data_IF_894874651646
#
_entry.id   IF_894874651646
#
_cell.length_a   1.000
_cell.length_b   1.000
_cell.length_c   1.000
_cell.angle_alpha   90.00
_cell.angle_beta   90.00
_cell.angle_gamma   90.00
#
_symmetry.space_group_name_H-M   'P 1'
#
loop_
_entity.id
_entity.type
_entity.pdbx_description
1 polymer ?
#
# COMPACT_ATOMS: atom_id res chain seq x y z
N UNK A 1 -14.70 24.74 11.79
CA UNK A 1 -13.96 23.26 11.35
C UNK A 1 -13.96 23.58 10.22
N UNK A 2 -12.02 22.64 9.91
CA UNK A 2 -11.64 22.39 8.59
C UNK A 2 -12.18 21.43 7.59
N UNK A 3 -13.03 21.83 6.57
CA UNK A 3 -13.57 21.10 5.73
C UNK A 3 -13.37 19.60 5.63
N UNK A 4 -12.04 19.23 5.26
CA UNK A 4 -11.15 18.00 5.61
C UNK A 4 -11.61 17.68 6.46
N UNK A 5 -11.44 17.62 7.60
CA UNK A 5 -11.69 17.23 8.94
C UNK A 5 -13.14 17.06 9.23
N UNK A 6 -13.48 17.94 8.52
CA UNK A 6 -15.17 17.30 9.32
C UNK A 6 -15.66 16.13 8.15
N UNK A 7 -14.94 16.02 7.06
CA UNK A 7 -15.87 15.05 5.64
C UNK A 7 -15.03 14.18 5.92
N UNK A 8 -13.82 13.85 6.81
CA UNK A 8 -13.22 12.66 7.39
C UNK A 8 -13.90 12.18 8.21
N UNK A 9 -14.09 13.27 9.13
CA UNK A 9 -15.10 12.92 10.28
C UNK A 9 -16.18 12.19 10.37
N UNK A 10 -16.81 12.73 8.87
CA UNK A 10 -18.18 12.39 8.50
C UNK A 10 -17.94 10.92 7.66
N UNK A 11 -17.13 10.91 7.40
CA UNK A 11 -16.53 9.41 6.39
C UNK A 11 -16.53 8.26 7.46
N UNK A 12 -16.06 8.47 8.47
CA UNK A 12 -15.97 7.77 9.68
C UNK A 12 -16.93 7.53 10.26
N UNK A 13 -18.17 7.50 10.11
CA UNK A 13 -19.89 6.83 10.37
C UNK A 13 -19.63 5.72 10.39
N UNK A 14 -20.51 4.78 11.03
CA UNK A 14 -20.73 3.17 11.01
C UNK A 14 -21.81 2.78 9.99
N UNK A 15 -21.85 4.06 8.80
CA UNK A 15 -22.77 3.48 7.62
C UNK A 15 -21.71 4.51 6.91
N UNK A 16 -20.86 4.91 6.81
CA UNK A 16 -19.72 5.76 5.93
C UNK A 16 -18.67 4.64 5.53
N UNK A 17 -17.82 4.31 6.18
CA UNK A 17 -16.61 3.77 6.08
C UNK A 17 -16.88 2.48 5.86
N UNK A 18 -17.51 1.95 6.77
CA UNK A 18 -18.35 0.27 6.49
C UNK A 18 -19.03 -0.06 5.01
N UNK A 19 -19.79 1.34 3.96
CA UNK A 19 -19.66 0.98 2.83
C UNK A 19 -21.44 0.19 2.95
N UNK A 20 -22.10 0.47 4.27
CA UNK A 20 -23.44 -0.19 4.09
C UNK A 20 -24.65 1.05 4.01
N UNK A 21 -24.36 1.95 3.42
CA UNK A 21 -25.29 3.11 3.04
C UNK A 21 -25.68 2.82 1.70
N UNK A 22 -26.78 3.33 1.34
CA UNK A 22 -27.09 3.62 -0.18
C UNK A 22 -26.34 4.07 -0.87
N UNK A 23 -25.96 3.70 -2.55
CA UNK A 23 -25.78 4.44 -3.38
C UNK A 23 -25.54 5.88 -3.24
N UNK A 24 -26.57 6.67 -3.29
CA UNK A 24 -26.09 7.31 -3.69
C UNK A 24 -26.19 8.39 -2.10
N UNK A 25 -25.99 7.83 -0.83
CA UNK A 25 -25.54 8.58 0.06
C UNK A 25 -23.74 8.06 -0.40
N UNK A 26 -23.51 6.53 -0.43
CA UNK A 26 -22.03 6.74 -1.08
C UNK A 26 -21.06 7.73 -1.66
N UNK A 27 -21.79 8.16 -2.57
CA UNK A 27 -21.63 8.84 -3.90
C UNK A 27 -21.58 10.46 -2.93
N UNK A 28 -22.59 10.28 -2.38
CA UNK A 28 -22.08 11.91 -1.30
C UNK A 28 -21.42 12.36 -0.70
N UNK A 29 -20.34 10.96 0.37
CA UNK A 29 -19.58 10.73 0.82
C UNK A 29 -17.87 10.62 0.41
N UNK A 30 -18.13 10.24 -1.12
CA UNK A 30 -16.87 10.34 -1.84
C UNK A 30 -17.14 12.00 -2.01
N UNK A 31 -18.12 12.44 -2.90
CA UNK A 31 -18.03 13.70 -3.01
C UNK A 31 -17.42 14.77 -2.08
N UNK A 32 -18.00 14.90 -1.04
CA UNK A 32 -17.55 15.49 0.42
C UNK A 32 -16.35 15.19 0.53
N UNK A 33 -15.73 13.87 0.93
CA UNK A 33 -14.44 13.93 0.60
C UNK A 33 -13.50 14.52 -0.65
N UNK A 34 -13.92 14.68 -1.87
CA UNK A 34 -12.91 15.15 -2.79
C UNK A 34 -13.02 16.58 -2.44
N UNK A 35 -14.36 17.20 -2.53
CA UNK A 35 -14.30 18.73 -1.48
C UNK A 35 -13.34 18.84 -0.76
N UNK A 36 -13.42 18.38 0.72
CA UNK A 36 -12.23 18.08 1.57
C UNK A 36 -10.75 18.31 1.41
N UNK A 37 -10.74 17.43 0.12
CA UNK A 37 -9.07 16.83 -0.22
C UNK A 37 -8.57 18.55 -0.89
N UNK A 38 -9.91 19.13 -2.22
CA UNK A 38 -9.34 20.32 -2.53
C UNK A 38 -9.14 21.72 -1.73
N UNK A 39 -9.85 21.44 -0.65
CA UNK A 39 -10.04 22.73 0.61
C UNK A 39 -8.54 22.48 1.01
N UNK A 40 -7.81 20.88 1.61
CA UNK A 40 -7.02 20.66 1.90
C UNK A 40 -5.56 21.17 0.94
N UNK A 41 -6.01 20.78 -0.47
CA UNK A 41 -4.91 21.48 -1.47
C UNK A 41 -4.74 22.96 -1.59
N UNK A 42 -6.42 23.80 -1.44
CA UNK A 42 -5.76 24.79 -1.61
C UNK A 42 -5.22 25.56 -0.36
N UNK A 43 -5.11 24.97 0.53
CA UNK A 43 -4.59 25.34 2.35
C UNK A 43 -3.07 24.89 1.94
N UNK A 44 -2.81 23.73 1.03
CA UNK A 44 -1.07 23.85 1.00
C UNK A 44 -1.04 24.61 0.16
N UNK A 45 -1.96 25.37 -0.65
CA UNK A 45 -0.94 25.77 -1.66
C UNK A 45 -0.73 28.22 -1.17
N UNK A 46 -1.77 27.97 -0.20
CA UNK A 46 -1.60 28.75 1.03
C UNK A 46 -0.45 28.87 1.32
N UNK A 47 0.12 27.95 2.06
CA UNK A 47 1.26 27.81 2.91
C UNK A 47 2.43 27.88 1.58
N UNK A 48 2.47 27.47 0.76
CA UNK A 48 3.65 27.50 -0.02
C UNK A 48 3.91 28.77 -0.97
N UNK A 49 2.53 29.72 -1.00
CA UNK A 49 3.01 31.03 -1.86
C UNK A 49 3.83 31.74 -1.25
N UNK A 50 4.63 31.83 -0.04
CA UNK A 50 5.64 32.94 0.38
C UNK A 50 6.76 32.22 -0.89
N UNK A 51 6.87 30.90 -1.13
CA UNK A 51 7.77 30.33 -1.28
C UNK A 51 7.47 30.14 -3.54
N UNK A 52 6.88 29.96 -3.69
CA UNK A 52 6.02 29.85 -4.89
C UNK A 52 4.63 30.91 -5.39
N UNK A 53 4.47 31.49 -6.38
CA UNK A 53 3.31 31.68 -7.40
C UNK A 53 2.47 30.71 -8.04
N UNK A 54 3.86 29.17 -8.47
CA UNK A 54 3.38 28.05 -9.29
C UNK A 54 2.06 27.07 -8.22
N UNK A 55 1.13 26.55 -8.36
CA UNK A 55 0.70 26.45 -7.16
C UNK A 55 0.45 24.27 -7.62
N UNK A 56 1.27 23.73 -6.75
CA UNK A 56 1.08 22.44 -6.41
C UNK A 56 -0.48 21.32 -6.64
N UNK A 57 -0.12 20.61 -7.55
CA UNK A 57 -1.34 19.30 -7.43
C UNK A 57 -1.16 18.55 -6.66
N UNK A 58 -2.18 17.46 -6.88
CA UNK A 58 -2.12 16.08 -6.45
C UNK A 58 -1.84 15.11 -7.70
N UNK A 59 -1.61 14.31 -7.55
CA UNK A 59 -1.83 12.72 -8.68
C UNK A 59 -2.52 11.78 -7.61
N UNK A 60 -4.12 12.48 -7.29
CA UNK A 60 -4.38 10.89 -6.68
C UNK A 60 -4.86 10.08 -7.64
N UNK A 61 -4.63 10.53 -9.14
CA UNK A 61 -5.27 9.15 -9.71
C UNK A 61 -3.66 8.37 -10.48
N UNK A 62 -2.92 8.60 -9.89
CA UNK A 62 -1.58 8.17 -10.03
C UNK A 62 -1.52 6.54 -10.76
N UNK A 63 -2.21 5.89 -9.66
CA UNK A 63 -1.99 4.14 -10.01
C UNK A 63 -3.03 3.93 -10.77
N UNK A 64 -3.91 4.95 -11.48
CA UNK A 64 -4.71 4.75 -12.67
C UNK A 64 -3.91 5.62 -14.32
N UNK A 65 -2.13 5.93 -13.79
CA UNK A 65 -1.30 6.37 -14.52
C UNK A 65 -2.03 7.71 -15.17
N UNK A 66 -2.79 8.71 -14.33
CA UNK A 66 -3.14 9.65 -14.86
C UNK A 66 -2.75 10.54 -13.64
N UNK A 67 -1.66 12.10 -14.09
CA UNK A 67 -1.74 12.81 -13.48
C UNK A 67 -1.27 13.94 -14.62
N UNK A 68 -2.09 15.00 -14.78
CA UNK A 68 -2.05 15.91 -15.83
C UNK A 68 -0.63 17.17 -15.79
N UNK A 69 0.04 16.75 -14.64
CA UNK A 69 0.91 17.51 -14.90
C UNK A 69 2.15 16.53 -14.60
N UNK A 70 2.65 15.63 -14.66
CA UNK A 70 3.91 14.64 -14.83
C UNK A 70 3.63 14.12 -16.35
N UNK A 71 2.44 13.96 -17.03
CA UNK A 71 2.61 13.68 -18.24
C UNK A 71 3.39 13.49 -19.02
N UNK A 72 3.33 14.65 -19.90
CA UNK A 72 3.93 15.15 -21.00
C UNK A 72 5.21 16.07 -20.82
N UNK A 73 5.10 17.17 -19.67
CA UNK A 73 6.52 18.01 -19.41
C UNK A 73 7.13 17.59 -18.39
N UNK A 74 8.58 18.05 -18.49
CA UNK A 74 9.20 18.38 -17.07
C UNK A 74 8.79 19.10 -15.72
N UNK A 75 8.91 18.40 -14.95
CA UNK A 75 7.97 19.05 -13.93
C UNK A 75 9.06 18.98 -12.22
N UNK A 76 8.50 19.90 -11.39
CA UNK A 76 8.86 19.27 -9.97
C UNK A 76 7.94 19.12 -9.13
N UNK A 77 8.10 18.24 -7.98
CA UNK A 77 7.56 17.63 -7.13
C UNK A 77 8.21 17.75 -5.57
N UNK A 78 7.76 17.83 -4.84
CA UNK A 78 8.06 18.19 -3.53
C UNK A 78 7.80 16.36 -2.66
N UNK A 79 8.73 15.89 -1.77
CA UNK A 79 7.83 15.23 -1.05
C UNK A 79 8.31 15.50 0.66
N UNK A 80 6.83 15.24 1.39
CA UNK A 80 7.14 15.62 2.41
C UNK A 80 6.79 14.13 3.35
N UNK A 81 7.90 14.15 4.52
CA UNK A 81 8.11 12.68 5.11
C UNK A 81 7.12 13.22 6.32
N UNK A 82 6.12 13.07 6.81
CA UNK A 82 5.44 12.73 8.18
C UNK A 82 5.72 11.89 9.28
N UNK A 83 6.51 11.53 9.16
CA UNK A 83 7.43 10.40 9.96
C UNK A 83 8.52 11.17 10.95
N UNK A 84 8.68 10.67 12.08
CA UNK A 84 9.83 11.40 13.04
C UNK A 84 11.00 10.70 13.05
N UNK A 85 10.93 10.09 11.96
CA UNK A 85 12.66 9.49 11.31
C UNK A 85 12.68 9.17 10.24
N UNK A 86 13.91 9.48 9.53
CA UNK A 86 14.25 9.51 8.06
C UNK A 86 13.54 7.91 7.64
N UNK A 87 12.88 8.54 6.23
CA UNK A 87 12.42 7.16 5.69
C UNK A 87 12.90 7.42 3.95
N UNK A 88 12.78 5.94 3.67
CA UNK A 88 13.31 6.44 2.17
C UNK A 88 11.52 5.80 1.34
N UNK A 89 10.91 6.98 0.60
CA UNK A 89 9.45 6.73 -0.37
C UNK A 89 9.56 6.13 -1.59
N UNK A 90 8.47 5.45 -1.95
CA UNK A 90 8.80 4.78 -3.22
C UNK A 90 7.87 6.32 -3.81
N UNK A 91 8.73 7.24 -4.91
CA UNK A 91 7.23 7.74 -5.73
C UNK A 91 7.05 7.13 -7.04
N UNK A 92 5.68 6.97 -7.32
CA UNK A 92 5.45 6.36 -8.57
C UNK A 92 4.50 7.60 -9.41
N UNK A 93 5.18 7.89 -10.18
CA UNK A 93 4.51 8.93 -11.19
C UNK A 93 3.90 8.92 -12.57
N UNK A 94 2.93 9.16 -13.23
CA UNK A 94 2.36 8.85 -14.64
C UNK A 94 3.23 9.49 -15.37
N UNK A 95 4.06 8.99 -16.28
CA UNK A 95 5.16 9.85 -17.54
C UNK A 95 4.95 9.17 -18.88
N UNK A 96 5.10 10.07 -19.83
CA UNK A 96 4.48 9.92 -21.21
C UNK A 96 6.11 9.25 -22.02
N UNK A 97 6.91 10.13 -21.28
CA UNK A 97 8.39 10.14 -21.81
C UNK A 97 9.29 8.61 -21.41
N UNK A 98 9.90 8.09 -22.13
CA UNK A 98 10.70 6.91 -22.16
C UNK A 98 11.83 6.89 -21.31
N UNK A 99 12.37 8.00 -21.01
CA UNK A 99 13.24 8.13 -20.15
C UNK A 99 13.44 9.63 -19.50
N UNK A 100 13.39 9.76 -17.99
CA UNK A 100 13.50 10.91 -17.13
C UNK A 100 15.01 10.86 -16.56
N UNK A 101 15.61 12.22 -16.18
CA UNK A 101 16.16 12.30 -14.86
C UNK A 101 15.96 13.01 -14.08
N UNK A 102 16.03 12.66 -12.75
CA UNK A 102 15.54 13.24 -11.31
C UNK A 102 16.84 13.91 -10.56
N UNK A 103 16.37 14.81 -10.07
CA UNK A 103 17.70 15.67 -9.09
C UNK A 103 16.79 16.26 -8.19
N UNK A 104 17.79 16.60 -6.98
CA UNK A 104 17.10 17.47 -6.29
C UNK A 104 17.69 18.71 -6.22
N UNK A 105 16.83 19.74 -5.43
CA UNK A 105 17.05 20.92 -5.29
C UNK A 105 18.51 21.96 -5.42
N UNK A 106 19.15 20.78 -5.25
CA UNK A 106 20.31 21.01 -4.79
C UNK A 106 21.51 20.65 -6.13
N UNK A 107 21.19 19.96 -6.90
CA UNK A 107 21.49 19.26 -8.26
C UNK A 107 22.17 18.02 -7.95
N UNK A 108 21.73 17.36 -6.71
CA UNK A 108 22.20 16.04 -6.31
C UNK A 108 21.35 15.26 -7.44
N UNK A 109 21.74 13.84 -8.30
CA UNK A 109 20.71 13.19 -8.73
C UNK A 109 20.75 12.12 -8.04
N UNK A 110 19.38 11.58 -8.60
CA UNK A 110 18.72 10.94 -7.55
C UNK A 110 18.21 9.45 -8.19
N UNK A 111 18.45 7.95 -7.39
CA UNK A 111 17.94 7.17 -7.91
C UNK A 111 16.99 7.09 -8.64
N UNK A 112 16.50 6.61 -9.93
CA UNK A 112 15.02 6.86 -10.49
C UNK A 112 15.30 6.05 -11.57
N UNK A 113 14.10 4.90 -12.18
CA UNK A 113 13.79 4.06 -13.27
C UNK A 113 12.59 5.08 -14.00
N UNK A 114 12.51 4.69 -15.44
CA UNK A 114 11.04 4.76 -16.02
C UNK A 114 10.41 3.01 -16.36
N UNK A 115 9.78 2.98 -15.77
CA UNK A 115 9.39 1.10 -16.32
C UNK A 115 8.21 1.55 -17.21
N UNK A 116 7.39 0.92 -18.05
CA UNK A 116 5.99 0.63 -18.42
C UNK A 116 5.09 0.41 -17.61
N UNK A 117 3.97 1.10 -17.77
CA UNK A 117 2.78 0.73 -16.85
C UNK A 117 2.06 -0.43 -17.38
N UNK A 118 1.68 -1.25 -16.05
CA UNK A 118 1.17 -1.98 -15.92
C UNK A 118 -0.13 -2.27 -15.83
N UNK A 119 -0.95 -1.89 -17.07
CA UNK A 119 -2.74 -2.15 -15.97
C UNK A 119 -3.21 -3.03 -15.35
N UNK A 120 -4.10 -3.09 -13.62
CA UNK A 120 -4.58 -3.57 -13.70
C UNK A 120 -5.95 -4.10 -13.81
N UNK A 121 -6.90 -3.29 -14.91
CA UNK A 121 -8.12 -2.96 -14.46
C UNK A 121 -7.60 -3.93 -16.25
N UNK A 122 -9.44 -4.18 -16.45
CA UNK A 122 -9.79 -4.87 -17.87
C UNK A 122 -9.47 -3.80 -19.11
N UNK A 123 -10.54 -2.52 -18.51
CA UNK A 123 -10.81 -1.51 -19.53
C UNK A 123 -9.79 -0.35 -19.97
N UNK A 124 -9.03 -0.37 -20.89
CA UNK A 124 -8.29 0.68 -21.21
C UNK A 124 -8.61 2.14 -20.92
N UNK A 125 -7.84 3.46 -19.86
CA UNK A 125 -8.24 4.22 -19.46
C UNK A 125 -7.97 5.38 -20.49
N UNK A 126 -8.85 5.93 -20.87
CA UNK A 126 -8.36 7.30 -22.38
C UNK A 126 -7.13 8.13 -21.49
N UNK A 127 -6.33 8.23 -21.84
CA UNK A 127 -5.04 9.38 -21.89
C UNK A 127 -4.22 8.99 -20.38
N UNK A 128 -4.16 7.71 -20.56
CA UNK A 128 -3.46 6.57 -19.43
C UNK A 128 -1.83 6.69 -19.72
N UNK A 129 -1.02 7.32 -19.03
CA UNK A 129 0.45 7.14 -19.48
C UNK A 129 0.95 5.99 -19.39
N UNK A 130 1.92 5.79 -20.77
CA UNK A 130 2.61 4.10 -20.96
C UNK A 130 3.49 3.81 -19.92
N UNK A 131 4.28 4.98 -19.22
CA UNK A 131 5.26 4.61 -18.09
C UNK A 131 4.95 5.22 -17.09
N UNK A 132 5.60 4.55 -16.02
CA UNK A 132 5.44 4.98 -14.63
C UNK A 132 6.88 5.57 -14.37
N UNK A 133 7.35 6.86 -13.77
CA UNK A 133 8.70 7.48 -12.93
C UNK A 133 8.34 6.26 -11.72
N UNK A 134 10.01 5.28 -11.03
CA UNK A 134 9.67 5.32 -10.13
C UNK A 134 11.13 5.80 -9.33
N UNK A 135 11.37 6.46 -8.39
CA UNK A 135 11.94 7.35 -7.80
C UNK A 135 11.81 7.24 -6.35
N UNK A 136 13.15 6.50 -6.18
CA UNK A 136 14.33 6.18 -4.30
C UNK A 136 13.72 7.89 -3.67
N UNK A 137 12.93 8.41 -2.98
CA UNK A 137 13.05 9.42 -2.18
C UNK A 137 13.24 9.16 -0.75
N UNK A 138 14.78 9.12 -0.34
CA UNK A 138 15.63 9.64 1.03
C UNK A 138 15.25 10.80 1.72
N UNK A 139 14.17 10.60 2.36
CA UNK A 139 13.85 12.02 2.96
C UNK A 139 13.76 12.07 5.10
N UNK A 140 14.31 13.30 4.96
CA UNK A 140 14.77 13.52 6.24
C UNK A 140 13.27 13.22 7.77
N UNK A 141 13.03 12.96 8.60
CA UNK A 141 12.32 13.01 9.92
C UNK A 141 11.18 14.65 9.41
N UNK A 142 10.14 14.81 9.58
CA UNK A 142 9.73 15.68 9.45
C UNK A 142 9.85 17.03 8.82
N UNK A 143 10.04 16.52 7.37
CA UNK A 143 10.97 17.51 6.99
C UNK A 143 10.44 17.19 5.43
N UNK A 144 10.59 18.24 4.00
CA UNK A 144 10.52 17.98 2.79
C UNK A 144 11.86 18.06 1.92
N UNK A 145 11.65 17.26 0.72
CA UNK A 145 12.82 17.73 -0.38
C UNK A 145 12.09 17.78 -1.45
N UNK A 146 12.47 18.32 -2.29
CA UNK A 146 11.96 19.01 -3.36
C UNK A 146 13.06 18.45 -4.60
N UNK A 147 12.41 17.59 -5.94
CA UNK A 147 12.66 17.29 -6.96
C UNK A 147 12.58 17.49 -8.40
N UNK A 148 13.36 17.67 -9.18
CA UNK A 148 13.37 18.10 -10.22
C UNK A 148 13.24 16.86 -11.35
N UNK A 149 12.30 16.65 -12.20
CA UNK A 149 12.19 16.03 -13.37
C UNK A 149 12.32 16.48 -14.85
N UNK A 150 13.41 16.36 -15.54
CA UNK A 150 13.79 16.27 -16.81
C UNK A 150 13.43 15.05 -17.61
N UNK A 151 13.58 15.46 -19.18
CA UNK A 151 12.97 13.98 -19.77
C UNK A 151 14.53 14.62 -21.02
N UNK A 152 15.77 14.23 -20.72
CA UNK A 152 16.65 13.92 -21.53
C UNK A 152 16.70 13.84 -23.30
N UNK A 153 16.92 14.69 -24.13
CA UNK A 153 16.62 14.25 -26.06
C UNK A 153 17.69 12.64 -25.76
N UNK A 154 17.49 11.51 -26.49
CA UNK A 154 17.60 10.36 -26.48
C UNK A 154 19.36 10.12 -26.76
N UNK A 155 19.97 9.96 -25.80
CA UNK A 155 21.37 9.64 -25.38
C UNK A 155 21.41 8.74 -24.74
N UNK A 156 20.78 8.06 -23.79
CA UNK A 156 21.20 6.75 -23.27
C UNK A 156 20.16 5.69 -23.83
N UNK A 157 20.47 5.05 -23.79
CA UNK A 157 19.68 3.41 -23.87
C UNK A 157 18.75 3.19 -23.12
N UNK A 158 17.09 2.78 -23.53
CA UNK A 158 16.23 2.41 -22.47
C UNK A 158 17.30 1.89 -21.59
N UNK A 159 16.70 1.83 -20.12
CA UNK A 159 16.71 0.90 -19.58
C UNK A 159 16.32 -0.35 -19.74
N UNK A 160 17.20 -1.53 -19.77
CA UNK A 160 16.97 -2.92 -20.25
C UNK A 160 15.91 -2.89 -19.16
N UNK A 161 14.96 -3.36 -19.71
CA UNK A 161 13.33 -4.07 -18.28
C UNK A 161 13.87 -5.90 -18.41
N UNK A 162 15.22 -6.50 -17.61
CA UNK A 162 14.88 -8.02 -17.89
C UNK A 162 13.64 -8.65 -17.22
N UNK A 163 13.80 -9.98 -17.83
CA UNK A 163 12.58 -10.60 -16.98
C UNK A 163 13.47 -10.97 -15.68
N UNK A 164 12.54 -11.79 -15.04
CA UNK A 164 12.66 -12.33 -13.36
C UNK A 164 13.67 -13.72 -14.16
N UNK A 165 14.37 -14.24 -13.03
CA UNK A 165 15.76 -15.21 -13.03
C UNK A 165 14.55 -16.66 -13.53
N UNK A 166 14.92 -17.63 -14.10
CA UNK A 166 13.76 -18.76 -14.64
C UNK A 166 14.93 -19.81 -13.59
N UNK A 167 13.78 -20.19 -12.74
CA UNK A 167 14.77 -21.54 -11.71
C UNK A 167 14.12 -22.37 -12.40
N UNK A 168 12.78 -22.96 -13.02
CA UNK A 168 12.00 -23.91 -13.86
C UNK A 168 11.30 -23.60 -14.98
N UNK A 169 10.60 -24.59 -15.62
CA UNK A 169 9.61 -24.01 -16.84
C UNK A 169 8.67 -23.31 -15.95
N UNK A 170 8.29 -22.81 -14.89
CA UNK A 170 6.83 -22.78 -14.37
C UNK A 170 7.37 -22.01 -13.31
N UNK A 171 8.79 -21.57 -12.71
CA UNK A 171 8.78 -20.67 -11.17
C UNK A 171 9.87 -20.21 -12.02
N UNK A 172 9.77 -18.96 -11.65
CA UNK A 172 10.54 -17.38 -11.40
C UNK A 172 10.90 -17.16 -10.42
N UNK A 173 12.24 -16.36 -10.56
CA UNK A 173 12.76 -15.85 -9.12
C UNK A 173 13.14 -14.35 -8.83
N UNK A 174 12.95 -13.67 -8.16
CA UNK A 174 13.48 -11.97 -7.97
C UNK A 174 14.01 -11.84 -6.82
N UNK A 175 15.37 -10.98 -6.78
CA UNK A 175 15.48 -10.67 -5.37
C UNK A 175 16.10 -9.22 -5.21
N UNK A 176 16.03 -8.58 -4.21
CA UNK A 176 16.95 -7.55 -3.93
C UNK A 176 18.42 -7.93 -2.50
N UNK A 177 18.47 -6.90 -2.17
CA UNK A 177 19.88 -6.83 -1.19
C UNK A 177 19.21 -7.87 0.47
N UNK A 178 18.13 -8.08 0.34
CA UNK A 178 17.18 -8.36 2.00
C UNK A 178 16.83 -9.51 1.31
N UNK A 179 15.64 -9.73 0.43
CA UNK A 179 14.57 -10.62 0.14
C UNK A 179 14.88 -11.27 -1.19
N UNK A 180 14.25 -12.73 -0.72
CA UNK A 180 14.25 -13.08 -2.47
C UNK A 180 12.91 -13.79 -2.18
N UNK A 181 12.22 -13.72 -3.20
CA UNK A 181 11.02 -14.10 -3.81
C UNK A 181 10.63 -15.22 -5.05
N UNK A 182 9.96 -16.19 -4.86
CA UNK A 182 10.04 -17.07 -6.09
C UNK A 182 7.99 -17.10 -6.25
N UNK A 183 7.79 -17.05 -7.57
CA UNK A 183 6.35 -17.54 -7.86
C UNK A 183 6.26 -18.56 -8.90
N UNK A 184 5.11 -19.25 -9.08
CA UNK A 184 5.01 -20.16 -10.11
C UNK A 184 4.24 -19.23 -11.18
N UNK A 185 4.50 -19.52 -12.36
CA UNK A 185 4.27 -18.48 -13.59
C UNK A 185 2.62 -19.07 -14.45
N UNK A 186 2.42 -20.29 -13.99
CA UNK A 186 1.14 -21.12 -14.14
C UNK A 186 -0.02 -20.62 -13.40
N UNK A 187 0.17 -20.57 -12.21
CA UNK A 187 -0.82 -20.18 -11.54
C UNK A 187 -0.89 -19.34 -10.44
N UNK A 188 0.23 -18.32 -10.61
CA UNK A 188 0.63 -16.83 -10.03
C UNK A 188 0.64 -16.96 -8.76
N UNK A 189 0.65 -18.46 -8.02
CA UNK A 189 1.62 -18.47 -6.61
C UNK A 189 2.19 -17.73 -6.15
N UNK A 190 2.28 -17.74 -4.81
CA UNK A 190 3.65 -17.37 -4.06
C UNK A 190 4.38 -18.79 -3.93
N UNK A 191 5.30 -18.78 -4.34
CA UNK A 191 6.28 -20.52 -4.03
C UNK A 191 7.10 -20.34 -2.95
N UNK A 192 8.25 -19.51 -3.00
CA UNK A 192 8.47 -19.10 -1.44
C UNK A 192 9.30 -17.89 -1.18
N UNK A 193 9.47 -17.17 0.30
CA UNK A 193 10.14 -15.86 0.42
C UNK A 193 11.28 -16.09 1.21
N UNK A 194 12.21 -15.70 1.02
CA UNK A 194 13.62 -15.81 1.79
C UNK A 194 14.07 -14.69 2.27
N UNK A 195 14.38 -14.22 3.18
CA UNK A 195 14.75 -13.21 4.26
C UNK A 195 16.37 -13.68 4.30
N UNK A 196 16.99 -13.03 3.21
CA UNK A 196 18.67 -13.57 2.87
C UNK A 196 19.38 -12.69 4.26
N UNK A 197 19.36 -11.86 5.08
CA UNK A 197 19.85 -11.83 6.35
C UNK A 197 19.59 -12.73 7.42
N UNK A 198 18.39 -13.51 7.63
CA UNK A 198 18.40 -14.58 8.93
C UNK A 198 18.80 -15.84 7.97
N UNK A 199 18.84 -16.08 6.55
CA UNK A 199 18.49 -17.13 5.88
C UNK A 199 17.27 -18.05 5.84
N UNK A 200 16.12 -17.22 6.88
CA UNK A 200 14.98 -17.74 6.50
C UNK A 200 14.24 -17.94 5.24
N UNK A 201 13.82 -19.27 5.14
CA UNK A 201 13.32 -19.80 3.71
C UNK A 201 11.63 -20.17 4.38
N UNK A 202 10.34 -19.38 3.85
CA UNK A 202 9.62 -20.29 4.25
C UNK A 202 8.82 -20.50 2.28
N UNK A 203 8.79 -21.97 2.22
CA UNK A 203 7.89 -22.19 1.31
C UNK A 203 6.14 -22.33 1.80
N UNK A 204 5.87 -21.44 0.50
CA UNK A 204 4.13 -20.94 0.55
C UNK A 204 3.15 -21.51 -0.73
N UNK A 205 2.39 -21.78 -0.58
CA UNK A 205 1.32 -21.65 -1.96
C UNK A 205 0.32 -20.42 -1.88
N UNK A 206 -0.38 -20.00 -2.57
CA UNK A 206 -1.30 -18.70 -2.63
C UNK A 206 -1.87 -19.01 -3.17
N UNK A 207 -3.12 -18.62 -3.08
CA UNK A 207 -4.57 -18.56 -4.41
C UNK A 207 -5.22 -17.69 -4.44
N UNK A 208 -5.92 -17.45 -5.14
CA UNK A 208 -6.93 -15.93 -5.06
C UNK A 208 -8.03 -16.49 -5.33
N UNK A 209 -9.40 -16.42 -4.42
CA UNK A 209 -10.70 -17.78 -4.67
C UNK A 209 -11.65 -16.21 -3.99
N UNK A 210 -13.06 -17.04 -4.33
CA UNK A 210 -13.92 -16.50 -3.65
C UNK A 210 -15.50 -17.56 -3.13
N UNK A 211 -16.39 -16.86 -2.20
CA UNK A 211 -17.33 -17.52 -1.78
C UNK A 211 -18.46 -17.44 -2.83
N UNK A 212 -19.36 -18.34 -3.04
CA UNK A 212 -20.73 -18.09 -3.95
C UNK A 212 -21.71 -17.42 -2.71
N UNK A 213 -22.14 -16.38 -2.60
CA UNK A 213 -23.37 -15.35 -2.20
C UNK A 213 -24.05 -16.66 -1.66
N UNK A 214 -24.96 -16.68 -0.58
CA UNK A 214 -26.20 -17.00 -0.35
C UNK A 214 -27.57 -16.02 -0.74
N UNK A 215 -28.22 -16.53 -2.01
CA UNK A 215 -29.42 -15.01 -1.90
C UNK A 215 -30.40 -15.79 -2.08
N UNK A 216 -31.45 -15.16 -1.45
CA UNK A 216 -33.05 -15.92 -1.54
C UNK A 216 -33.82 -14.64 -1.61
N UNK A 217 -34.54 -14.21 -2.76
CA UNK A 217 -35.69 -13.10 -2.93
C UNK A 217 -36.37 -13.14 -1.71
N UNK A 218 -36.16 -11.59 -0.62
CA UNK A 218 -37.17 -11.42 0.67
C UNK A 218 -36.61 -12.37 1.19
N UNK A 219 -35.55 -13.15 1.65
CA UNK A 219 -34.87 -13.68 2.58
C UNK A 219 -33.85 -13.16 3.23
N UNK A 220 -34.19 -12.31 4.61
CA UNK A 220 -33.05 -10.66 5.32
C UNK A 220 -31.64 -11.69 5.56
N UNK A 221 -31.83 -13.43 5.59
CA UNK A 221 -30.42 -13.77 5.39
C UNK A 221 -29.26 -13.96 4.56
N UNK A 222 -30.10 -13.19 3.45
CA UNK A 222 -28.85 -13.47 2.23
C UNK A 222 -28.00 -12.25 2.35
N UNK A 223 -26.80 -13.07 1.74
CA UNK A 223 -25.73 -12.19 1.69
C UNK A 223 -25.88 -10.69 1.13
N UNK A 224 -24.63 -9.85 1.51
CA UNK A 224 -25.10 -8.26 1.27
C UNK A 224 -24.17 -7.37 2.40
N UNK A 225 -24.55 -6.08 2.02
CA UNK A 225 -23.83 -4.99 2.96
C UNK A 225 -22.78 -5.16 4.21
N UNK A 226 -24.08 -6.10 5.22
CA UNK A 226 -23.31 -6.48 6.69
C UNK A 226 -23.44 -8.03 6.49
N UNK A 227 -24.03 -8.54 6.09
CA UNK A 227 -24.02 -10.02 5.91
C UNK A 227 -23.07 -10.49 5.22
N UNK A 228 -22.31 -11.34 5.61
CA UNK A 228 -21.22 -12.37 4.97
C UNK A 228 -22.01 -13.63 4.85
N UNK A 229 -23.10 -14.12 4.11
CA UNK A 229 -23.32 -15.01 4.24
C UNK A 229 -23.18 -16.09 2.99
N UNK A 230 -22.34 -17.31 3.02
CA UNK A 230 -21.82 -17.75 1.48
C UNK A 230 -22.39 -18.64 1.47
N UNK A 231 -22.98 -19.08 0.48
CA UNK A 231 -24.20 -20.53 -0.06
C UNK A 231 -23.79 -21.63 0.19
N UNK A 232 -22.59 -21.99 0.84
CA UNK A 232 -21.70 -23.04 1.36
C UNK A 232 -20.23 -22.59 1.50
N UNK A 233 -19.79 -23.53 2.44
CA UNK A 233 -18.02 -23.20 3.06
C UNK A 233 -17.37 -23.54 1.90
N UNK A 234 -17.96 -23.79 0.53
CA UNK A 234 -16.52 -24.02 -0.41
C UNK A 234 -16.39 -22.32 -1.28
N UNK A 235 -14.75 -22.52 -1.91
CA UNK A 235 -14.17 -21.60 -1.97
C UNK A 235 -14.43 -22.13 -3.48
N UNK A 236 -14.39 -21.34 -4.63
CA UNK A 236 -14.52 -21.25 -5.83
C UNK A 236 -13.06 -20.54 -6.55
N UNK A 237 -12.40 -21.16 -7.44
CA UNK A 237 -11.27 -20.48 -7.73
C UNK A 237 -11.63 -19.39 -9.06
N UNK A 238 -10.68 -18.87 -9.12
CA UNK A 238 -10.40 -17.38 -9.90
C UNK A 238 -10.30 -18.50 -11.20
N UNK A 239 -11.13 -17.49 -12.64
CA UNK A 239 -10.26 -18.65 -14.07
C UNK A 239 -8.58 -18.30 -14.05
N UNK A 240 -8.08 -18.91 -14.40
CA UNK A 240 -7.19 -19.63 -14.71
C UNK A 240 -6.15 -18.38 -15.00
N UNK A 241 -4.71 -18.26 -14.89
CA UNK A 241 -3.71 -16.92 -15.39
C UNK A 241 -3.64 -17.13 -17.15
N UNK A 242 -4.10 -16.10 -17.34
CA UNK A 242 -4.35 -15.79 -18.71
C UNK A 242 -2.43 -15.44 -19.63
N UNK A 243 -2.41 -14.54 -18.70
CA UNK A 243 -1.16 -13.83 -19.45
C UNK A 243 -0.24 -13.50 -18.02
N UNK A 244 1.12 -13.41 -17.66
CA UNK A 244 1.59 -12.82 -16.82
C UNK A 244 3.09 -12.21 -17.73
N UNK A 245 3.11 -10.54 -16.73
CA UNK A 245 4.54 -9.96 -17.24
C UNK A 245 5.09 -9.77 -16.17
N UNK A 246 6.87 -10.05 -15.90
CA UNK A 246 7.86 -9.80 -15.17
C UNK A 246 9.12 -9.05 -15.47
N UNK A 247 8.80 -7.88 -14.77
CA UNK A 247 10.04 -7.00 -15.08
C UNK A 247 11.11 -6.70 -14.18
N UNK A 248 12.22 -6.34 -14.12
CA UNK A 248 13.80 -6.05 -13.45
C UNK A 248 14.31 -5.18 -13.89
N UNK A 249 14.16 -4.34 -13.09
CA UNK A 249 15.45 -3.20 -13.03
C UNK A 249 16.35 -2.78 -11.59
N UNK A 250 17.28 -1.96 -11.65
CA UNK A 250 18.10 -1.48 -10.92
C UNK A 250 17.36 -1.27 -9.27
N UNK A 251 16.24 -0.61 -9.55
CA UNK A 251 15.13 -0.30 -8.63
C UNK A 251 14.22 -0.71 -8.09
N UNK A 252 13.35 -1.63 -9.23
CA UNK A 252 12.00 -2.50 -9.03
C UNK A 252 11.86 -3.80 -9.55
N UNK A 253 11.80 -4.80 -8.65
CA UNK A 253 11.35 -5.73 -9.60
C UNK A 253 9.72 -6.08 -9.01
N UNK A 254 9.04 -6.49 -10.34
CA UNK A 254 7.43 -6.90 -10.56
C UNK A 254 7.57 -8.15 -11.19
N UNK A 255 6.40 -8.91 -10.82
CA UNK A 255 5.38 -9.49 -11.78
C UNK A 255 4.02 -9.39 -11.54
N UNK A 256 3.26 -9.13 -12.69
CA UNK A 256 2.03 -8.77 -12.53
C UNK A 256 1.15 -10.24 -13.61
N UNK A 257 0.44 -10.93 -12.73
CA UNK A 257 -0.34 -12.10 -12.95
C UNK A 257 -1.98 -11.27 -13.64
N UNK A 258 -2.59 -12.52 -14.82
CA UNK A 258 -4.09 -11.58 -14.98
C UNK A 258 -4.61 -12.71 -14.74
N UNK A 259 -5.72 -13.17 -14.29
CA UNK A 259 -6.79 -14.11 -14.09
C UNK A 259 -8.23 -13.55 -15.34
N UNK A 260 -7.58 -13.70 -16.68
CA UNK A 260 -8.98 -13.52 -17.24
C UNK A 260 -9.24 -11.92 -17.36
N UNK A 261 -10.92 -11.61 -17.08
CA UNK A 261 -11.16 -9.86 -16.39
C UNK A 261 -11.66 -9.66 -15.47
N UNK A 262 -11.29 -11.17 -14.44
CA UNK A 262 -11.31 -10.98 -13.06
C UNK A 262 -10.87 -10.05 -12.01
N UNK A 263 -9.76 -10.24 -12.62
CA UNK A 263 -8.11 -8.89 -11.66
C UNK A 263 -6.79 -9.80 -12.14
N UNK A 264 -6.06 -9.10 -11.38
CA UNK A 264 -5.25 -9.01 -11.02
C UNK A 264 -4.14 -9.20 -10.31
N UNK A 265 -2.92 -9.72 -10.46
CA UNK A 265 -2.33 -10.20 -9.12
C UNK A 265 -0.89 -9.79 -9.31
N UNK A 266 -0.54 -9.04 -8.44
CA UNK A 266 0.79 -7.97 -8.67
C UNK A 266 2.20 -8.30 -7.18
N UNK A 267 2.92 -9.06 -7.75
CA UNK A 267 4.46 -9.05 -6.51
C UNK A 267 5.45 -7.77 -7.18
N UNK A 268 5.46 -7.02 -6.09
CA UNK A 268 6.56 -6.13 -6.29
C UNK A 268 7.37 -6.25 -5.21
N UNK A 269 9.00 -5.86 -5.52
CA UNK A 269 9.89 -5.67 -4.67
C UNK A 269 10.79 -4.36 -4.87
N UNK A 270 11.59 -3.53 -4.31
CA UNK A 270 12.07 -2.25 -4.78
C UNK A 270 13.53 -2.58 -4.30
N UNK A 271 14.75 -2.12 -4.15
CA UNK A 271 16.12 -2.18 -3.89
C UNK A 271 16.11 -2.16 -2.57
N UNK A 272 15.05 -1.48 -2.12
CA UNK A 272 15.20 -0.96 -0.45
C UNK A 272 14.61 -1.47 0.74
N UNK A 273 13.69 -2.60 -0.32
CA UNK A 273 12.21 -3.67 0.69
C UNK A 273 13.07 -4.34 1.08
N UNK A 274 12.63 -4.63 2.58
CA UNK A 274 12.51 -5.74 3.64
C UNK A 274 11.49 -6.41 3.29
N UNK A 275 10.62 -6.80 2.63
CA UNK A 275 9.27 -7.33 2.46
C UNK A 275 8.46 -7.31 0.92
N UNK A 276 8.19 -8.55 0.63
CA UNK A 276 7.54 -8.06 -0.93
C UNK A 276 6.05 -7.69 -0.63
N UNK A 277 6.41 -6.42 -1.04
CA UNK A 277 4.31 -6.22 -1.84
C UNK A 277 3.89 -7.06 -3.08
N UNK A 278 2.50 -7.10 -2.27
CA UNK A 278 1.62 -8.07 -3.01
C UNK A 278 0.45 -7.47 -3.12
N UNK A 279 -0.10 -6.88 -4.09
CA UNK A 279 -1.03 -6.17 -4.42
C UNK A 279 -2.29 -6.67 -5.34
N UNK A 280 -3.13 -6.71 -5.49
CA UNK A 280 -4.13 -7.96 -6.55
C UNK A 280 -5.49 -6.64 -6.33
N UNK A 281 -6.11 -6.81 -7.57
CA UNK A 281 -7.19 -6.14 -7.68
C UNK A 281 -8.17 -7.03 -8.14
N UNK A 282 -9.70 -6.44 -6.93
CA UNK A 282 -11.05 -7.47 -7.59
C UNK A 282 -12.10 -6.11 -6.99
N UNK A 283 -13.11 -5.75 -7.50
CA UNK A 283 -14.15 -4.82 -7.33
C UNK A 283 -14.54 -5.26 -6.23
N UNK A 284 -14.34 -4.69 -4.48
CA UNK A 284 -15.22 -4.34 -4.06
C UNK A 284 -14.55 -3.52 -2.68
N UNK A 285 -15.11 -3.33 -1.96
CA UNK A 285 -14.34 -2.44 -0.82
C UNK A 285 -14.25 -2.60 1.08
N UNK A 286 -13.91 -2.50 1.85
CA UNK A 286 -14.37 -2.95 3.24
C UNK A 286 -12.51 -2.28 4.08
N UNK A 287 -12.69 -2.23 5.65
CA UNK A 287 -12.50 -1.60 6.47
C UNK A 287 -12.07 -2.63 7.81
N UNK A 288 -11.44 -2.37 8.82
CA UNK A 288 -12.03 -1.41 10.48
C UNK A 288 -10.19 -1.53 11.25
N UNK A 289 -10.10 -0.52 12.01
CA UNK A 289 -9.31 0.23 12.95
C UNK A 289 -7.47 -0.52 14.09
N UNK A 290 -7.24 -0.29 12.35
CA UNK A 290 -5.40 -0.59 13.10
C UNK A 290 -4.54 -0.15 14.46
N UNK A 291 -5.10 -0.31 15.64
CA UNK A 291 -4.27 -0.40 16.45
C UNK A 291 -3.57 -1.55 17.40
N UNK A 292 -4.37 -2.66 17.67
CA UNK A 292 -3.78 -3.58 18.65
C UNK A 292 -3.85 -4.44 17.90
N UNK A 293 -3.31 -6.07 17.98
CA UNK A 293 -3.34 -7.51 17.38
C UNK A 293 -4.19 -7.95 18.68
N UNK A 294 -5.60 -8.43 18.63
CA UNK A 294 -6.00 -9.13 18.97
C UNK A 294 -6.03 -10.86 18.99
N UNK A 295 -5.50 -11.64 19.69
CA UNK A 295 -5.84 -13.08 19.54
C UNK A 295 -6.79 -13.09 19.24
N UNK A 296 -6.99 -14.10 17.95
CA UNK A 296 -8.08 -14.84 17.29
C UNK A 296 -7.96 -16.27 17.32
N UNK A 297 -9.24 -17.20 17.87
CA UNK A 297 -8.75 -18.44 17.99
C UNK A 297 -9.75 -19.17 17.07
N UNK A 298 -9.87 -19.68 16.21
CA UNK A 298 -11.03 -20.56 15.02
C UNK A 298 -12.30 -21.39 16.00
N UNK A 299 -13.44 -21.01 15.85
CA UNK A 299 -14.17 -21.28 16.23
C UNK A 299 -14.44 -21.64 18.20
N UNK A 300 -14.05 -20.50 18.47
CA UNK A 300 -13.92 -20.17 19.86
C UNK A 300 -13.98 -18.52 19.83
N UNK A 301 -15.08 -18.13 21.66
CA UNK A 301 -14.96 -16.92 22.21
C UNK A 301 -15.13 -17.59 23.43
N UNK A 302 -14.25 -16.16 23.97
CA UNK A 302 -13.64 -16.16 25.34
C UNK A 302 -14.58 -15.70 26.26
N UNK A 303 -15.62 -15.04 26.11
CA UNK A 303 -16.50 -14.75 26.92
C UNK A 303 -17.83 -15.41 27.20
N UNK A 304 -18.37 -17.14 25.95
CA UNK A 304 -19.16 -17.45 25.44
C UNK A 304 -18.79 -18.66 24.91
N UNK A 305 -20.06 -19.73 25.45
CA UNK A 305 -19.35 -21.06 24.95
C UNK A 305 -20.30 -21.10 23.03
N UNK A 306 -19.15 -20.57 22.39
CA UNK A 306 -19.44 -20.87 20.46
C UNK A 306 -20.76 -22.09 20.13
N UNK A 307 -21.87 -21.98 19.63
CA UNK A 307 -22.43 -23.43 18.83
C UNK A 307 -22.75 -22.33 17.75
N UNK A 308 -21.98 -23.65 16.82
CA UNK A 308 -22.30 -23.08 15.17
C UNK A 308 -23.09 -24.17 14.87
N UNK A 309 -24.28 -23.26 13.98
CA UNK A 309 -25.16 -24.46 13.74
C UNK A 309 -24.65 -25.21 12.22
N UNK A 310 -24.05 -24.52 11.07
CA UNK A 310 -24.11 -25.12 9.62
C UNK A 310 -22.34 -24.86 9.27
N UNK A 311 -21.72 -25.54 8.22
CA UNK A 311 -20.83 -24.85 7.68
C UNK A 311 -20.44 -23.66 6.85
N UNK A 312 -21.47 -22.54 6.78
CA UNK A 312 -21.70 -21.36 6.25
C UNK A 312 -21.40 -20.53 7.54
N UNK A 313 -21.60 -20.69 8.40
CA UNK A 313 -21.33 -20.14 10.10
C UNK A 313 -20.02 -20.47 10.39
N UNK A 314 -19.94 -21.43 10.07
CA UNK A 314 -18.21 -21.70 10.35
C UNK A 314 -17.19 -21.40 9.69
N UNK A 315 -17.69 -20.40 8.46
CA UNK A 315 -16.68 -19.84 7.58
C UNK A 315 -16.66 -18.22 7.65
N UNK A 316 -18.57 -17.28 8.28
CA UNK A 316 -18.53 -16.57 8.27
C UNK A 316 -18.04 -16.16 10.01
N UNK A 317 -18.43 -16.56 11.05
CA UNK A 317 -17.86 -16.38 12.23
C UNK A 317 -16.79 -16.39 12.59
N UNK A 318 -15.75 -16.91 11.68
CA UNK A 318 -14.21 -16.58 11.60
C UNK A 318 -13.67 -15.57 10.90
N UNK A 319 -14.02 -14.81 10.06
CA UNK A 319 -14.01 -13.34 9.83
C UNK A 319 -13.69 -12.42 10.85
N UNK A 320 -12.79 -11.42 10.54
CA UNK A 320 -12.18 -10.66 11.60
C UNK A 320 -11.81 -9.40 10.27
N UNK A 321 -12.02 -8.21 10.98
CA UNK A 321 -11.32 -7.14 9.75
C UNK A 321 -9.90 -6.95 10.41
N UNK A 322 -9.56 -6.61 9.23
CA UNK A 322 -7.87 -6.76 9.33
C UNK A 322 -7.61 -4.97 9.02
N UNK A 323 -7.19 -4.07 9.44
CA UNK A 323 -6.82 -3.17 8.83
C UNK A 323 -5.56 -2.16 8.58
N UNK A 324 -5.02 -2.95 9.07
CA UNK A 324 -3.14 -2.76 9.45
C UNK A 324 -2.13 -4.10 8.55
N UNK A 325 -2.63 -4.78 9.45
CA UNK A 325 -1.83 -6.24 9.15
C UNK A 325 -2.46 -7.49 9.87
N UNK A 326 -2.29 -8.90 9.40
CA UNK A 326 -2.25 -9.49 10.47
C UNK A 326 -1.24 -10.60 10.80
N UNK A 327 -0.84 -11.34 11.58
CA UNK A 327 0.52 -12.05 11.42
C UNK A 327 0.02 -13.49 11.52
N UNK A 328 0.43 -14.41 11.60
CA UNK A 328 0.66 -16.00 11.70
C UNK A 328 2.40 -16.99 12.20
N UNK A 329 2.29 -16.59 13.08
CA UNK A 329 3.05 -17.77 13.72
C UNK A 329 3.62 -19.18 13.56
N UNK A 330 4.28 -19.79 12.93
CA UNK A 330 4.59 -20.98 12.63
C UNK A 330 5.67 -21.37 13.85
N UNK A 331 5.20 -22.35 14.50
CA UNK A 331 6.27 -23.11 15.17
C UNK A 331 6.63 -24.24 14.51
N UNK A 332 8.15 -24.04 14.21
CA UNK A 332 8.49 -25.40 13.24
C UNK A 332 9.10 -26.21 14.57
N UNK A 333 8.18 -26.59 15.46
CA UNK A 333 8.65 -27.97 16.15
C UNK A 333 8.47 -29.38 15.03
N UNK A 334 10.10 -29.68 14.90
CA UNK A 334 10.48 -30.97 14.08
C UNK A 334 9.14 -31.35 13.54
N UNK A 335 9.94 -31.03 11.85
CA UNK A 335 8.86 -32.12 10.79
C UNK A 335 7.87 -31.94 10.31
N UNK A 336 6.61 -31.88 11.63
CA UNK A 336 5.24 -32.40 11.14
C UNK A 336 5.27 -30.92 10.60
N UNK A 337 4.64 -30.46 9.19
CA UNK A 337 3.77 -29.43 8.48
C UNK A 337 2.96 -29.28 8.70
N UNK A 338 2.59 -28.52 10.21
CA UNK A 338 1.29 -27.90 10.02
C UNK A 338 0.88 -26.94 9.04
N UNK A 339 0.18 -27.13 7.97
CA UNK A 339 -0.21 -26.18 7.36
C UNK A 339 -1.24 -25.29 7.54
N UNK A 340 -1.10 -23.97 8.32
CA UNK A 340 -2.19 -23.17 8.73
C UNK A 340 -2.45 -22.08 7.36
N UNK A 341 -4.19 -22.35 7.45
CA UNK A 341 -4.82 -21.83 7.03
C UNK A 341 -4.36 -20.47 6.83
N UNK A 342 -4.10 -19.94 5.78
CA UNK A 342 -4.16 -18.78 5.66
C UNK A 342 -5.23 -17.24 5.59
N UNK A 343 -5.48 -16.52 6.55
CA UNK A 343 -6.67 -15.80 6.31
C UNK A 343 -7.11 -15.40 4.67
N UNK A 344 -8.47 -14.74 5.00
CA UNK A 344 -8.26 -13.63 3.57
C UNK A 344 -8.32 -12.14 4.47
N UNK A 345 -6.84 -11.53 3.48
CA UNK A 345 -7.07 -10.03 3.48
C UNK A 345 -7.50 -9.62 2.14
N UNK A 346 -7.45 -8.37 2.27
CA UNK A 346 -7.24 -7.72 1.52
C UNK A 346 -6.00 -6.35 0.68
N UNK A 347 -6.31 -6.21 -0.51
CA UNK A 347 -5.62 -4.84 -0.53
C UNK A 347 -3.99 -5.00 -0.96
N UNK A 348 -3.15 -4.11 -0.72
CA UNK A 348 -1.57 -4.09 -0.77
C UNK A 348 -1.04 -4.41 0.55
N UNK A 349 -0.58 -6.08 0.59
CA UNK A 349 0.11 -6.50 1.57
C UNK A 349 1.43 -6.67 1.78
N UNK A 350 2.51 -6.09 2.92
CA UNK A 350 3.80 -6.64 2.98
C UNK A 350 3.58 -7.95 3.02
N UNK A 351 4.41 -8.84 2.39
CA UNK A 351 4.90 -10.30 3.35
C UNK A 351 6.32 -9.70 3.85
N UNK A 352 6.69 -10.65 4.85
CA UNK A 352 7.86 -10.54 5.59
C UNK A 352 7.97 -11.97 6.08
N UNK A 353 9.06 -12.37 6.24
CA UNK A 353 9.42 -13.83 7.16
C UNK A 353 11.14 -13.52 7.97
N UNK A 354 10.63 -14.47 9.24
CA UNK A 354 11.63 -14.16 9.91
C UNK A 354 11.58 -14.80 11.69
N UNK A 355 12.49 -14.68 12.46
CA UNK A 355 12.36 -15.20 13.80
C UNK A 355 10.97 -14.47 14.53
N UNK A 356 10.18 -14.56 15.44
CA UNK A 356 9.06 -14.29 15.93
C UNK A 356 9.01 -12.78 16.26
N UNK A 357 10.28 -12.79 17.38
CA UNK A 357 10.64 -11.45 17.51
C UNK A 357 10.77 -10.13 16.52
N UNK A 358 12.03 -10.53 16.13
CA UNK A 358 12.68 -9.85 14.86
C UNK A 358 11.48 -9.25 13.80
N UNK A 359 10.44 -10.23 13.89
CA UNK A 359 9.61 -10.14 12.62
C UNK A 359 8.59 -9.43 13.46
N UNK A 360 7.91 -9.02 14.48
CA UNK A 360 6.93 -8.21 15.20
C UNK A 360 7.33 -7.58 15.28
N UNK A 361 8.92 -6.84 15.60
CA UNK A 361 9.66 -5.76 15.77
C UNK A 361 9.30 -5.12 14.63
N UNK A 362 10.11 -5.81 13.31
CA UNK A 362 9.43 -5.27 12.05
C UNK A 362 8.49 -4.68 11.53
N UNK A 363 7.34 -5.97 11.66
CA UNK A 363 6.37 -5.50 11.23
C UNK A 363 5.65 -4.38 12.13
N UNK A 364 5.36 -4.04 12.88
CA UNK A 364 4.89 -3.04 13.85
C UNK A 364 5.42 -1.14 13.60
N UNK A 365 6.97 -1.53 13.30
CA UNK A 365 6.98 -0.19 12.87
C UNK A 365 7.02 -0.04 11.12
N UNK A 366 7.05 -1.13 10.16
CA UNK A 366 6.47 -0.71 8.64
C UNK A 366 5.22 -0.44 9.23
N UNK A 367 4.01 -1.10 9.49
CA UNK A 367 2.71 -0.77 9.82
C UNK A 367 2.64 0.49 10.06
N UNK A 368 3.26 1.22 10.94
CA UNK A 368 3.02 2.70 11.28
C UNK A 368 3.61 3.41 10.15
N UNK A 369 4.72 3.04 9.75
CA UNK A 369 5.32 4.06 8.72
C UNK A 369 5.04 4.02 7.21
N UNK A 370 4.49 2.56 7.10
CA UNK A 370 3.10 2.68 5.76
C UNK A 370 2.02 3.24 5.97
N UNK A 371 1.39 3.76 7.42
CA UNK A 371 -0.03 4.31 7.42
C UNK A 371 0.19 5.59 7.15
N UNK A 372 1.11 6.17 7.35
CA UNK A 372 1.60 7.58 7.28
C UNK A 372 2.77 7.76 6.19
N UNK A 373 1.77 7.85 5.00
CA UNK A 373 2.67 7.74 3.73
C UNK A 373 3.23 9.13 3.53
N UNK A 374 4.26 9.34 2.74
CA UNK A 374 4.87 10.96 2.75
C UNK A 374 3.44 11.60 1.47
N UNK A 375 3.17 13.15 2.08
CA UNK A 375 2.79 13.93 0.80
C UNK A 375 3.53 14.26 0.05
N UNK A 376 3.27 13.69 -1.45
CA UNK A 376 3.90 14.03 -2.49
C UNK A 376 2.69 15.12 -3.24
N UNK A 377 3.30 16.43 -3.66
CA UNK A 377 2.53 17.38 -4.77
C UNK A 377 3.43 17.54 -6.02
N UNK A 378 3.44 17.66 -6.98
CA UNK A 378 3.78 18.04 -8.53
C UNK A 378 3.28 19.51 -8.86
N UNK A 379 4.52 20.49 -9.50
CA UNK A 379 3.89 21.41 -10.28
C UNK A 379 4.58 21.36 -11.38
N UNK A 380 4.43 22.40 -11.77
CA UNK A 380 5.38 22.85 -13.37
C UNK A 380 7.19 22.84 -13.15
N UNK A 381 8.15 22.62 -13.72
CA UNK A 381 9.23 22.59 -13.88
C UNK A 381 9.23 23.91 -13.07
N UNK A 382 9.79 24.08 -11.82
CA UNK A 382 10.23 25.30 -11.08
C UNK A 382 11.87 25.01 -10.67
N UNK A 383 12.82 24.98 -11.34
CA UNK A 383 14.11 24.90 -10.82
C UNK A 383 15.05 26.05 -9.67
N UNK A 384 13.82 27.10 -9.51
CA UNK A 384 14.30 28.12 -8.58
C UNK A 384 13.77 27.46 -7.25
N UNK A 385 12.69 27.00 -7.50
CA UNK A 385 12.39 26.14 -6.00
C UNK A 385 12.84 25.94 -4.68
N UNK A 386 12.85 26.51 -3.81
CA UNK A 386 13.47 26.41 -2.56
C UNK A 386 12.45 26.58 -1.28
N UNK A 387 12.23 24.84 -0.93
CA UNK A 387 11.26 24.89 0.62
C UNK A 387 12.51 25.16 1.54
N UNK A 388 12.32 26.19 2.72
CA UNK A 388 13.22 25.81 3.67
C UNK A 388 13.00 24.62 4.48
N UNK A 389 14.07 23.70 4.80
CA UNK A 389 13.75 22.50 5.78
C UNK A 389 14.43 22.68 6.86
N UNK A 390 14.16 22.68 7.93
CA UNK A 390 14.82 22.19 9.43
C UNK A 390 14.71 21.17 10.01
N UNK A 391 15.48 19.79 9.29
CA UNK A 391 15.49 18.19 9.88
C UNK A 391 15.87 18.31 11.10
N UNK A 392 16.66 19.35 11.66
CA UNK A 392 17.45 19.71 13.46
C UNK A 392 16.43 19.76 14.13
N UNK A 393 15.19 20.30 14.03
CA UNK A 393 14.09 20.61 15.04
C UNK A 393 12.92 18.77 15.00
N UNK A 394 13.37 18.00 14.66
CA UNK A 394 12.47 16.67 14.64
C UNK A 394 12.69 16.36 15.73
N UNK A 395 11.92 16.03 16.43
CA UNK A 395 12.22 14.69 17.86
C UNK A 395 12.95 13.69 17.57
N UNK A 396 14.22 13.24 17.99
CA UNK A 396 14.31 12.36 18.19
C UNK A 396 13.61 11.46 19.01
N UNK A 397 12.60 10.30 18.24
CA UNK A 397 11.88 9.46 18.99
C UNK A 397 12.25 8.04 19.24
N UNK A 398 12.25 7.57 20.00
CA UNK A 398 12.87 5.79 19.93
C UNK A 398 12.04 5.04 18.89
N UNK A 399 12.43 4.02 18.50
CA UNK A 399 12.15 3.17 17.60
C UNK A 399 10.69 2.15 17.83
N UNK A 400 10.11 2.46 19.31
CA UNK A 400 8.91 2.15 19.71
C UNK A 400 7.80 3.17 19.85
N UNK A 401 8.29 4.31 19.73
CA UNK A 401 6.99 5.44 19.54
C UNK A 401 6.74 5.80 18.55
N UNK A 402 5.48 6.41 17.87
CA UNK A 402 5.06 6.37 16.95
C UNK A 402 4.53 7.89 16.60
N UNK A 403 4.61 8.98 15.90
CA UNK A 403 3.67 10.51 15.86
C UNK A 403 2.49 10.07 15.39
N UNK A 404 1.31 10.13 16.27
CA UNK A 404 0.04 9.89 15.52
C UNK A 404 -0.65 11.48 15.48
N UNK A 405 -0.45 12.52 15.54
CA UNK A 405 -0.94 13.77 15.37
C UNK A 405 -0.10 14.52 15.57
N UNK A 406 0.30 15.96 14.87
CA UNK A 406 0.68 17.57 14.88
C UNK A 406 0.22 18.05 14.69
N UNK A 407 -0.30 18.93 15.70
CA UNK A 407 -1.85 20.17 15.25
C UNK A 407 -1.62 21.26 15.83
N UNK A 408 -1.66 22.49 15.68
CA UNK A 408 -2.11 23.96 15.63
C UNK A 408 -3.37 24.43 16.02
N UNK A 409 -3.74 24.30 17.22
CA UNK A 409 -4.70 24.82 17.97
C UNK A 409 -5.04 26.52 17.73
N UNK A 410 -5.95 26.77 16.74
CA UNK A 410 -5.74 27.97 16.06
C UNK A 410 -6.20 29.51 16.83
N UNK A 411 -6.57 29.44 18.23
CA UNK A 411 -6.66 30.12 19.55
C UNK A 411 -6.12 30.34 20.38
N UNK A 412 -4.69 29.50 20.35
CA UNK A 412 -3.46 29.53 21.68
C UNK A 412 -2.23 29.52 21.02
N UNK A 413 -1.57 29.79 19.90
CA UNK A 413 -0.23 29.40 19.40
C UNK A 413 0.27 28.08 20.06
N UNK A 414 -0.94 26.80 20.86
CA UNK A 414 -0.52 25.84 21.33
C UNK A 414 0.05 24.42 20.23
N UNK A 415 0.60 23.85 19.99
CA UNK A 415 1.03 22.61 19.55
C UNK A 415 0.42 21.45 20.18
N UNK A 416 -0.39 20.92 19.70
CA UNK A 416 -0.68 19.69 20.21
C UNK A 416 0.00 18.30 19.28
N UNK A 417 0.75 17.47 19.85
CA UNK A 417 1.65 16.43 19.83
C UNK A 417 0.62 15.16 20.56
N UNK A 418 0.41 14.00 19.81
CA UNK A 418 -0.09 12.95 20.08
C UNK A 418 0.82 11.65 19.88
N UNK A 419 1.60 11.25 20.26
CA UNK A 419 1.82 9.74 20.52
C UNK A 419 1.48 8.38 21.01
N UNK A 420 2.07 7.61 20.27
CA UNK A 420 1.99 6.54 20.79
C UNK A 420 2.49 5.47 20.60
N UNK A 421 2.37 4.41 21.37
CA UNK A 421 3.56 3.37 21.61
C UNK A 421 3.01 2.24 20.61
N UNK A 422 3.95 1.49 19.90
CA UNK A 422 3.89 0.33 18.47
C UNK A 422 3.98 -0.19 18.95
N UNK A 423 4.09 -1.19 20.38
CA UNK A 423 4.11 -2.45 20.70
C UNK A 423 3.05 -2.29 22.03
N UNK A 424 2.52 -3.54 21.84
CA UNK A 424 1.88 -4.27 23.35
C UNK A 424 2.57 -4.72 24.35
N UNK A 425 2.17 -4.93 25.49
CA UNK A 425 3.04 -5.58 26.62
C UNK A 425 3.29 -6.92 25.95
N UNK A 426 4.51 -7.54 26.12
CA UNK A 426 5.25 -8.63 25.85
C UNK A 426 5.38 -8.92 23.96
N UNK A 427 5.08 -8.11 23.28
CA UNK A 427 5.56 -8.28 21.87
C UNK A 427 6.86 -7.96 21.15
N UNK A 428 7.39 -7.87 22.15
CA UNK A 428 9.10 -7.15 22.16
C UNK A 428 9.95 -7.55 22.96
N UNK A 429 10.80 -7.52 23.30
CA UNK A 429 11.84 -8.51 24.53
C UNK A 429 12.62 -6.49 24.87
N UNK A 430 12.31 -6.07 25.93
CA UNK A 430 13.29 -4.71 26.64
C UNK A 430 14.34 -5.12 25.50
#
# INVERSE_FOLDING_TARGET
VHQLAASVGLSLHHDGITGTEKQAVADDYALRLSEGVAAGTARLNDLLRPFTSQPFALCLLANMSLCNTTDSDPFTFFVYNPLPVAHSYTIELPIIAKNAAVELANGTAVPSVVVPFVPVYSQPIANAAPHQLVVQAHVPPLSWLVYHVTFPKASSSEESTNGWDVVTESIMSAENEFVRVQVNTVTGSLVSLTNKATQTKLNVTSSLLYYQAYGKQGDSCSSGAYLFHPNTSAVHNLPSVTSFKCQKTALLVACVFEFGTWGSLQYKLRAWDHSVVVEWTKTWYTDSNGLEFGKRVRDYRETWNLTLHNEEEKVAANYVPITIATTNTVEFANQNKTTTQGLTVRGSIALSVGPVHSAMEFLRVEMHQRHLDALVAVTKLNPQLHLPSNPSVAPRLPRNVGLTSMQIVASTSCLVVRLTHLFSIHEHPI
#
